data_IF_550429096759
#
_entry.id   IF_550429096759
#
_cell.length_a   1.000
_cell.length_b   1.000
_cell.length_c   1.000
_cell.angle_alpha   90.00
_cell.angle_beta   90.00
_cell.angle_gamma   90.00
#
_symmetry.space_group_name_H-M   'P 1'
#
loop_
_entity.id
_entity.type
_entity.pdbx_description
1 polymer ?
#
# COMPACT_ATOMS: atom_id res chain seq x y z
N UNK A 1 -54.81 48.30 20.54
CA UNK A 1 -54.11 48.13 21.60
C UNK A 1 -53.64 46.42 21.77
N UNK A 2 -52.64 45.35 21.58
CA UNK A 2 -51.23 46.49 21.79
C UNK A 2 -50.59 45.81 21.48
N UNK A 3 -49.53 46.68 20.53
CA UNK A 3 -47.90 46.89 20.82
C UNK A 3 -46.80 45.90 20.56
N UNK A 4 -45.65 45.46 19.89
CA UNK A 4 -44.66 46.43 19.59
C UNK A 4 -43.83 46.09 20.87
N UNK A 5 -42.58 46.37 20.51
CA UNK A 5 -41.41 46.59 21.02
C UNK A 5 -40.55 46.50 20.09
N UNK A 6 -39.49 47.51 18.92
CA UNK A 6 -38.67 47.84 18.75
C UNK A 6 -37.60 48.47 19.19
N UNK A 7 -36.33 48.01 20.00
CA UNK A 7 -35.68 49.57 20.29
C UNK A 7 -34.01 49.11 19.67
N UNK A 8 -33.48 50.16 18.74
CA UNK A 8 -32.05 50.57 18.19
C UNK A 8 -32.14 52.07 18.34
N UNK A 9 -30.89 52.45 18.25
CA UNK A 9 -29.64 52.33 17.84
C UNK A 9 -28.71 53.08 18.54
N UNK A 10 -27.43 52.34 18.26
CA UNK A 10 -26.33 53.16 18.25
C UNK A 10 -25.22 53.01 17.15
N UNK A 11 -24.90 53.97 16.60
CA UNK A 11 -23.60 53.92 15.63
C UNK A 11 -23.28 55.09 16.06
N UNK A 12 -21.96 55.83 15.22
CA UNK A 12 -20.34 55.76 14.60
C UNK A 12 -19.27 55.54 14.98
N UNK A 13 -18.18 55.39 14.59
CA UNK A 13 -17.85 56.04 13.13
C UNK A 13 -16.15 54.90 12.81
N UNK A 14 -15.94 55.68 11.44
CA UNK A 14 -14.92 55.61 11.03
C UNK A 14 -13.61 56.05 10.93
N UNK A 15 -12.03 55.78 10.96
CA UNK A 15 -11.04 56.11 10.40
C UNK A 15 -10.22 55.21 10.44
N UNK A 16 -8.93 54.76 9.61
CA UNK A 16 -8.55 54.72 8.57
C UNK A 16 -7.08 55.41 8.93
N UNK A 17 -6.15 54.46 8.97
CA UNK A 17 -4.52 55.18 8.35
C UNK A 17 -3.82 53.40 8.49
N UNK A 18 -2.36 53.48 7.62
CA UNK A 18 -1.70 52.19 6.88
C UNK A 18 -0.68 52.08 8.25
N UNK A 19 0.13 50.83 7.74
CA UNK A 19 1.00 50.08 8.86
C UNK A 19 2.31 51.55 9.00
N UNK A 20 3.14 50.76 9.66
CA UNK A 20 4.72 51.32 10.15
C UNK A 20 5.71 50.31 10.03
N UNK A 21 6.50 50.86 9.23
CA UNK A 21 7.61 49.57 8.92
C UNK A 21 8.50 49.62 10.17
N UNK A 22 9.67 49.05 11.18
CA UNK A 22 10.65 48.66 11.68
C UNK A 22 11.20 47.53 11.93
N UNK A 23 12.63 47.67 11.43
CA UNK A 23 13.52 46.36 11.19
C UNK A 23 14.36 46.83 12.02
N UNK A 24 14.49 46.05 12.84
CA UNK A 24 16.07 46.12 13.44
C UNK A 24 17.11 45.00 13.13
N UNK A 25 18.44 46.11 12.90
CA UNK A 25 19.62 44.93 12.57
C UNK A 25 20.27 44.64 13.52
N UNK A 26 21.51 43.60 13.35
CA UNK A 26 22.05 43.12 14.63
C UNK A 26 23.42 43.54 15.32
N UNK A 27 22.99 43.32 16.48
CA UNK A 27 24.38 43.41 17.37
C UNK A 27 25.40 42.29 17.20
N UNK A 28 26.63 42.70 17.72
CA UNK A 28 27.82 41.95 17.32
C UNK A 28 28.47 41.14 18.40
N UNK A 29 29.51 40.37 18.27
CA UNK A 29 30.34 39.97 19.49
C UNK A 29 30.41 38.88 20.26
N UNK A 30 30.03 37.85 20.94
CA UNK A 30 31.65 37.64 21.46
C UNK A 30 32.62 36.43 20.86
N UNK A 31 33.36 36.10 21.03
CA UNK A 31 34.21 34.99 20.31
C UNK A 31 34.79 34.03 21.84
N UNK A 32 34.38 32.83 21.27
CA UNK A 32 35.17 32.11 22.21
C UNK A 32 35.65 31.03 21.58
N UNK A 33 36.99 30.49 21.88
CA UNK A 33 37.79 29.80 20.97
C UNK A 33 37.50 27.96 21.67
N UNK A 34 37.35 27.45 20.88
CA UNK A 34 36.96 25.93 21.24
C UNK A 34 37.89 25.20 20.01
N UNK A 35 37.91 25.21 18.75
CA UNK A 35 38.73 25.03 17.60
C UNK A 35 40.59 24.83 18.16
N UNK A 36 40.98 24.29 18.85
CA UNK A 36 42.15 24.19 18.94
C UNK A 36 42.50 22.53 19.76
N UNK A 37 42.10 21.38 19.29
CA UNK A 37 42.42 20.21 20.71
C UNK A 37 41.87 19.11 19.80
N UNK A 38 41.27 19.38 18.31
CA UNK A 38 41.11 17.94 17.42
C UNK A 38 42.44 17.56 17.04
N UNK A 39 43.16 18.58 16.66
CA UNK A 39 44.93 18.57 15.54
C UNK A 39 45.97 17.54 16.93
N UNK A 40 45.35 16.64 17.52
CA UNK A 40 46.37 16.17 18.57
C UNK A 40 46.03 14.72 18.37
N UNK A 41 45.19 13.91 17.98
CA UNK A 41 44.62 12.91 18.00
C UNK A 41 45.64 11.91 17.11
N UNK A 42 45.74 12.72 15.88
CA UNK A 42 46.27 11.99 14.76
C UNK A 42 47.56 11.06 14.45
N UNK A 43 48.53 12.08 15.56
CA UNK A 43 49.93 11.42 15.63
C UNK A 43 49.86 10.44 16.25
N UNK A 44 49.01 10.20 17.05
CA UNK A 44 49.24 8.90 18.47
C UNK A 44 48.75 7.86 17.45
N UNK A 45 47.52 7.57 16.71
CA UNK A 45 47.19 6.53 16.18
C UNK A 45 48.13 6.34 14.97
N UNK A 46 49.02 7.16 14.67
CA UNK A 46 50.11 5.93 13.68
C UNK A 46 51.56 5.74 14.32
N UNK A 47 51.34 6.23 15.81
CA UNK A 47 52.64 5.40 16.72
C UNK A 47 51.96 3.97 17.37
N UNK A 48 51.19 3.91 17.39
CA UNK A 48 50.09 2.84 18.08
C UNK A 48 50.31 1.20 17.32
N UNK A 49 50.35 2.13 15.95
CA UNK A 49 50.05 0.96 14.66
C UNK A 49 51.73 0.06 14.66
N UNK A 50 52.45 0.41 15.02
CA UNK A 50 53.89 -0.30 14.58
C UNK A 50 54.04 -1.11 15.32
N UNK A 51 53.08 -1.57 16.46
CA UNK A 51 53.41 -2.51 17.89
C UNK A 51 52.16 -3.39 17.77
N UNK A 52 51.81 -4.05 16.81
CA UNK A 52 51.23 -5.25 17.06
C UNK A 52 51.60 -6.33 16.21
N UNK A 53 52.26 -6.92 16.39
CA UNK A 53 53.04 -8.56 16.54
C UNK A 53 52.46 -9.38 15.75
N UNK A 54 52.48 -9.91 14.67
CA UNK A 54 51.29 -11.28 14.24
C UNK A 54 50.85 -12.31 15.21
N UNK A 55 49.53 -11.60 15.60
CA UNK A 55 48.39 -12.87 16.38
C UNK A 55 48.39 -14.13 14.89
N UNK A 56 49.27 -14.79 14.62
CA UNK A 56 48.42 -16.08 14.24
C UNK A 56 47.23 -16.33 14.08
N UNK A 57 46.52 -15.65 12.73
CA UNK A 57 45.73 -16.32 12.81
C UNK A 57 45.39 -17.77 12.57
N UNK A 58 45.04 -18.71 12.98
CA UNK A 58 44.74 -20.20 13.12
C UNK A 58 43.68 -20.26 12.28
N UNK A 59 43.38 -20.80 11.09
CA UNK A 59 42.11 -21.77 10.99
C UNK A 59 41.17 -20.91 9.99
N UNK A 60 41.88 -19.89 8.87
CA UNK A 60 40.63 -20.31 7.47
C UNK A 60 40.20 -21.10 6.99
N UNK A 61 39.17 -21.63 7.41
CA UNK A 61 38.48 -22.62 6.80
C UNK A 61 38.27 -22.09 4.96
N UNK A 62 38.97 -22.71 3.96
CA UNK A 62 38.82 -21.85 2.66
C UNK A 62 37.39 -21.87 1.68
N UNK A 63 36.45 -21.00 1.84
CA UNK A 63 35.19 -21.37 0.80
C UNK A 63 35.38 -21.56 -0.41
N UNK A 64 35.04 -23.32 0.18
CA UNK A 64 35.27 -23.86 -1.23
C UNK A 64 34.59 -23.78 -1.98
N UNK A 65 34.64 -22.90 -3.50
CA UNK A 65 33.63 -23.27 -4.35
C UNK A 65 33.02 -24.48 -4.78
N UNK A 66 31.76 -24.77 -5.43
CA UNK A 66 31.00 -25.84 -6.06
C UNK A 66 31.77 -26.74 -6.63
N UNK A 67 32.94 -26.23 -7.56
CA UNK A 67 33.62 -26.77 -8.64
C UNK A 67 34.88 -27.62 -8.12
N UNK A 68 35.30 -27.11 -6.81
CA UNK A 68 35.97 -27.93 -5.46
C UNK A 68 35.41 -29.16 -4.44
N UNK A 69 34.79 -29.43 -4.67
CA UNK A 69 34.20 -30.79 -4.29
C UNK A 69 34.17 -31.65 -5.62
N UNK A 70 34.91 -32.26 -5.87
CA UNK A 70 34.89 -33.40 -6.42
C UNK A 70 36.25 -34.60 -6.14
N UNK A 71 35.45 -35.59 -5.41
CA UNK A 71 35.85 -36.95 -4.96
C UNK A 71 36.53 -37.63 -6.36
N UNK A 72 37.59 -38.52 -6.44
CA UNK A 72 37.68 -38.94 -7.27
C UNK A 72 36.95 -40.42 -7.28
N UNK A 73 35.84 -40.44 -8.20
CA UNK A 73 35.04 -42.08 -8.54
C UNK A 73 34.97 -41.74 -10.24
N UNK A 74 35.52 -42.54 -10.66
CA UNK A 74 34.45 -43.07 -12.11
C UNK A 74 34.00 -41.64 -12.71
N UNK A 75 34.01 -42.03 -14.34
CA UNK A 75 33.62 -40.91 -15.45
C UNK A 75 31.92 -42.01 -15.67
N UNK A 76 30.76 -40.74 -15.58
CA UNK A 76 29.73 -41.12 -16.37
C UNK A 76 29.04 -39.56 -16.91
N UNK A 77 28.52 -39.03 -17.62
CA UNK A 77 28.30 -38.02 -18.52
C UNK A 77 27.96 -36.78 -17.99
N UNK A 78 28.15 -35.87 -18.35
CA UNK A 78 28.64 -34.14 -18.04
C UNK A 78 26.91 -34.19 -18.84
N UNK A 79 26.25 -34.30 -17.74
CA UNK A 79 24.81 -33.52 -17.35
C UNK A 79 24.61 -32.37 -16.80
N UNK A 80 25.34 -31.13 -17.49
CA UNK A 80 24.59 -29.81 -16.53
C UNK A 80 23.58 -29.95 -15.81
N UNK A 81 23.56 -30.78 -14.67
CA UNK A 81 22.08 -30.72 -14.25
C UNK A 81 22.59 -29.19 -13.30
N UNK A 82 21.14 -28.49 -13.79
CA UNK A 82 21.03 -27.35 -12.58
C UNK A 82 20.52 -27.64 -11.14
N UNK A 83 21.74 -27.00 -10.23
CA UNK A 83 21.34 -27.88 -8.86
C UNK A 83 19.58 -26.57 -8.80
N UNK A 84 19.18 -26.22 -9.08
CA UNK A 84 17.93 -25.39 -8.50
C UNK A 84 16.85 -26.05 -8.71
N UNK A 85 15.92 -26.10 -7.96
CA UNK A 85 14.50 -27.25 -7.53
C UNK A 85 13.88 -26.29 -8.89
N UNK A 86 13.72 -26.99 -10.02
CA UNK A 86 12.21 -26.65 -10.61
C UNK A 86 11.00 -26.27 -10.42
N UNK A 87 11.12 -24.99 -11.05
CA UNK A 87 9.75 -24.76 -10.95
C UNK A 87 8.24 -25.08 -10.94
N UNK A 88 6.84 -24.80 -10.45
CA UNK A 88 6.02 -25.53 -11.06
C UNK A 88 5.18 -25.26 -12.09
N UNK A 89 5.41 -25.92 -13.79
CA UNK A 89 5.18 -25.37 -14.70
C UNK A 89 3.80 -24.59 -14.97
N UNK A 90 2.87 -24.80 -13.80
CA UNK A 90 1.74 -24.33 -14.43
C UNK A 90 1.58 -23.05 -13.64
N UNK A 91 2.66 -22.62 -13.02
CA UNK A 91 2.27 -20.95 -12.34
C UNK A 91 2.80 -20.48 -12.93
N UNK A 92 2.49 -19.20 -13.28
CA UNK A 92 2.79 -17.98 -14.26
C UNK A 92 3.99 -16.67 -12.96
N UNK A 93 5.29 -17.35 -13.43
CA UNK A 93 6.42 -16.67 -12.80
C UNK A 93 6.79 -15.18 -13.10
N UNK A 94 5.66 -14.02 -14.17
CA UNK A 94 6.07 -13.43 -14.48
C UNK A 94 4.69 -11.90 -13.79
N UNK A 95 3.67 -12.42 -12.93
CA UNK A 95 2.66 -12.08 -13.22
C UNK A 95 2.68 -10.31 -13.08
N UNK A 96 1.27 -9.87 -13.46
CA UNK A 96 1.43 -8.56 -13.14
C UNK A 96 0.00 -8.00 -12.62
N UNK A 97 -0.03 -7.40 -11.74
CA UNK A 97 -0.94 -6.68 -11.39
C UNK A 97 -1.63 -5.33 -11.78
N UNK A 98 -3.17 -5.07 -12.00
CA UNK A 98 -3.22 -4.00 -12.65
C UNK A 98 -3.96 -3.37 -11.28
N UNK A 99 -3.54 -2.11 -11.33
CA UNK A 99 -3.96 -1.40 -9.96
C UNK A 99 -4.89 -0.20 -10.46
N UNK A 100 -5.91 -0.06 -9.87
CA UNK A 100 -6.90 1.46 -10.38
C UNK A 100 -6.39 2.54 -9.60
N UNK A 101 -6.31 3.49 -10.52
CA UNK A 101 -6.24 5.04 -10.08
C UNK A 101 -7.02 5.59 -9.74
N UNK A 102 -6.75 6.66 -8.56
CA UNK A 102 -7.82 7.44 -7.68
C UNK A 102 -8.10 8.82 -8.30
N UNK A 103 -9.70 9.27 -8.41
CA UNK A 103 -9.54 11.03 -8.69
C UNK A 103 -8.90 12.05 -7.99
N UNK A 104 -7.72 12.66 -8.69
CA UNK A 104 -7.68 13.47 -8.20
C UNK A 104 -5.70 13.48 -8.36
N UNK A 105 -4.83 14.14 -7.77
CA UNK A 105 -3.61 14.24 -7.94
C UNK A 105 -2.33 13.72 -6.74
N UNK A 106 -3.69 13.16 -5.36
CA UNK A 106 -3.14 12.69 -4.82
C UNK A 106 -2.61 13.24 -3.76
N UNK A 107 -1.73 14.65 -3.78
CA UNK A 107 -1.15 15.49 -2.80
C UNK A 107 -1.77 15.86 -1.50
N UNK A 108 -1.25 16.23 -0.94
CA UNK A 108 -1.67 17.18 0.66
C UNK A 108 -1.64 18.43 0.27
N UNK A 109 -1.58 18.94 -1.16
CA UNK A 109 -1.35 20.41 -1.65
C UNK A 109 -1.68 20.13 -2.82
N UNK A 110 -1.95 21.48 -4.03
CA UNK A 110 -1.55 21.16 -5.42
C UNK A 110 -0.80 20.72 -6.22
N UNK A 111 -1.03 19.64 -6.81
CA UNK A 111 0.39 18.91 -7.58
C UNK A 111 0.60 18.95 -8.81
N UNK A 112 -1.23 19.35 -8.76
CA UNK A 112 -2.08 19.24 -10.59
C UNK A 112 -2.97 20.21 -10.44
N UNK A 113 -3.42 20.70 -11.57
CA UNK A 113 -4.22 21.98 -12.35
C UNK A 113 -5.15 21.35 -12.88
N UNK A 114 -5.68 20.65 -13.68
CA UNK A 114 -6.15 19.33 -14.29
C UNK A 114 -6.85 18.76 -13.45
N UNK A 115 -8.26 19.08 -13.66
CA UNK A 115 -9.98 18.46 -13.21
C UNK A 115 -10.07 17.19 -13.62
N UNK A 116 -9.05 16.15 -14.73
CA UNK A 116 -8.88 14.80 -15.02
C UNK A 116 -7.89 14.24 -14.87
N UNK A 117 -7.28 15.11 -13.68
CA UNK A 117 -5.78 14.27 -13.25
C UNK A 117 -6.62 12.64 -12.22
N UNK A 118 -5.77 11.60 -12.44
CA UNK A 118 -6.14 10.59 -11.91
C UNK A 118 -4.66 10.09 -11.39
N UNK A 119 -4.78 9.20 -9.96
CA UNK A 119 -3.24 8.95 -9.18
C UNK A 119 -3.36 7.48 -8.78
N UNK A 120 -1.86 7.18 -8.46
CA UNK A 120 -1.93 6.13 -8.09
C UNK A 120 -1.17 6.79 -6.54
N UNK A 121 -0.72 6.10 -5.41
CA UNK A 121 -0.06 6.27 -4.33
C UNK A 121 1.31 5.17 -4.70
N UNK A 122 2.58 5.32 -4.39
CA UNK A 122 3.40 4.57 -4.82
C UNK A 122 3.45 3.51 -4.03
N UNK A 123 3.22 3.64 -2.75
CA UNK A 123 3.19 2.51 -1.69
C UNK A 123 2.88 1.17 -2.32
N UNK A 124 1.11 1.10 -3.12
CA UNK A 124 0.69 0.25 -3.73
C UNK A 124 1.46 -0.18 -5.03
N UNK A 125 2.17 0.46 -5.22
CA UNK A 125 3.21 0.06 -6.66
C UNK A 125 4.30 -0.67 -6.22
N UNK A 126 5.14 -0.37 -4.98
CA UNK A 126 6.08 -0.60 -4.36
C UNK A 126 5.78 -2.16 -2.82
N UNK A 127 4.53 -2.34 -2.95
CA UNK A 127 3.89 -3.51 -2.33
C UNK A 127 3.32 -4.84 -3.04
N UNK A 128 2.96 -4.15 -4.48
CA UNK A 128 3.26 -5.47 -5.36
C UNK A 128 4.31 -5.90 -5.89
N UNK A 129 5.44 -5.00 -5.92
CA UNK A 129 6.67 -5.13 -6.45
C UNK A 129 7.61 -6.25 -5.84
N UNK A 130 7.92 -5.23 -4.27
CA UNK A 130 7.85 -6.24 -3.03
C UNK A 130 7.77 -7.53 -2.98
N UNK A 131 6.72 -8.30 -3.56
CA UNK A 131 5.90 -9.56 -3.58
C UNK A 131 6.73 -10.16 -5.12
N UNK A 132 7.31 -9.85 -5.70
CA UNK A 132 8.10 -10.50 -6.87
C UNK A 132 6.78 -10.31 -8.15
N UNK A 133 6.14 -9.46 -8.90
CA UNK A 133 5.12 -8.67 -9.67
C UNK A 133 5.18 -7.45 -10.23
N UNK A 134 4.45 -7.42 -11.56
CA UNK A 134 4.63 -5.65 -11.89
C UNK A 134 3.48 -5.58 -11.82
N UNK A 135 3.52 -3.90 -12.27
CA UNK A 135 2.64 -3.53 -12.25
C UNK A 135 2.07 -2.35 -13.18
N UNK A 136 0.59 -2.54 -14.16
CA UNK A 136 -0.10 -1.86 -15.12
C UNK A 136 -1.42 -0.96 -14.36
N UNK A 137 -1.04 0.51 -14.72
CA UNK A 137 -2.24 1.02 -14.25
C UNK A 137 -3.47 1.23 -15.23
N UNK A 138 -4.28 0.85 -14.32
CA UNK A 138 -5.59 1.02 -14.46
C UNK A 138 -6.11 2.12 -14.46
N UNK A 139 -5.98 3.10 -15.67
CA UNK A 139 -6.29 4.39 -15.06
C UNK A 139 -8.12 5.14 -15.62
N UNK A 140 -8.47 5.03 -14.33
CA UNK A 140 -10.28 4.98 -14.38
C UNK A 140 -10.74 5.97 -15.46
N UNK A 141 -10.46 7.02 -15.83
CA UNK A 141 -10.97 7.94 -16.65
C UNK A 141 -9.75 7.59 -18.24
N UNK A 142 -9.54 6.71 -17.87
CA UNK A 142 -9.07 6.62 -19.54
C UNK A 142 -10.19 6.04 -20.40
N UNK A 143 -10.18 6.16 -22.19
CA UNK A 143 -11.20 5.54 -22.65
C UNK A 143 -11.36 3.90 -22.55
N UNK A 144 -13.09 3.58 -22.05
CA UNK A 144 -12.80 2.43 -21.63
C UNK A 144 -12.17 1.08 -22.48
N UNK A 145 -12.55 1.19 -23.41
CA UNK A 145 -11.57 0.12 -24.66
C UNK A 145 -10.23 0.16 -24.10
N UNK A 146 -9.72 0.84 -23.94
CA UNK A 146 -8.23 1.24 -23.78
C UNK A 146 -8.04 0.33 -22.33
N UNK A 147 -8.85 0.79 -21.05
CA UNK A 147 -8.69 0.37 -19.36
C UNK A 147 -8.96 -1.14 -19.22
N UNK A 148 -9.95 -1.93 -20.58
CA UNK A 148 -10.21 -3.53 -20.51
C UNK A 148 -9.09 -4.04 -21.21
N UNK A 149 -8.69 -3.58 -22.28
CA UNK A 149 -7.36 -3.80 -23.18
C UNK A 149 -6.45 -4.10 -21.80
N UNK A 150 -6.25 -3.51 -21.21
CA UNK A 150 -5.33 -3.41 -19.73
C UNK A 150 -5.56 -4.32 -19.00
N UNK A 151 -6.95 -4.33 -19.10
CA UNK A 151 -7.40 -5.32 -17.82
C UNK A 151 -7.25 -7.05 -18.19
N UNK A 152 -6.91 -7.46 -19.82
CA UNK A 152 -6.53 -8.17 -20.58
C UNK A 152 -4.96 -8.83 -20.19
N UNK A 153 -4.54 -7.84 -19.66
CA UNK A 153 -3.20 -7.60 -19.99
C UNK A 153 -2.17 -8.10 -18.28
N UNK A 154 -3.19 -8.44 -17.49
CA UNK A 154 -2.81 -8.55 -15.97
C UNK A 154 -3.74 -9.90 -15.58
N UNK A 155 -2.85 -10.54 -14.39
CA UNK A 155 -3.31 -11.75 -13.39
C UNK A 155 -3.50 -11.28 -12.00
N UNK A 156 -4.23 -10.82 -12.05
CA UNK A 156 -5.26 -9.68 -11.04
C UNK A 156 -5.29 -8.72 -11.11
N UNK A 157 -6.51 -8.01 -9.90
CA UNK A 157 -6.44 -6.11 -9.59
C UNK A 157 -6.25 -5.70 -8.22
N UNK A 158 -5.74 -4.89 -7.75
CA UNK A 158 -5.64 -4.04 -6.47
C UNK A 158 -6.71 -2.73 -6.56
N UNK A 159 -7.49 -2.74 -5.66
CA UNK A 159 -8.75 -1.25 -5.50
C UNK A 159 -8.03 -0.81 -4.24
N UNK A 160 -7.15 0.61 -4.51
CA UNK A 160 -6.90 1.25 -3.35
C UNK A 160 -7.68 2.00 -2.77
N UNK A 161 -7.29 2.35 -1.27
CA UNK A 161 -7.79 3.59 -0.30
C UNK A 161 -7.84 4.82 -1.15
N UNK A 162 -9.17 5.67 -0.38
CA UNK A 162 -9.18 6.50 -1.18
C UNK A 162 -10.57 7.52 -0.56
N UNK A 163 -10.96 8.32 -1.56
CA UNK A 163 -12.28 9.08 -0.91
C UNK A 163 -13.53 9.05 -1.70
N UNK A 164 -13.78 8.50 -3.28
CA UNK A 164 -14.79 8.82 -4.01
C UNK A 164 -15.44 7.41 -4.19
N UNK A 165 -16.45 7.76 -3.61
CA UNK A 165 -17.50 6.44 -3.46
C UNK A 165 -18.81 6.85 -5.09
N UNK A 166 -18.74 7.75 -5.62
CA UNK A 166 -20.02 7.97 -6.46
C UNK A 166 -18.51 8.14 -8.18
N UNK A 167 -20.16 8.04 -8.96
CA UNK A 167 -19.92 9.09 -10.36
C UNK A 167 -18.69 8.18 -11.57
N UNK A 168 -17.94 7.88 -12.13
CA UNK A 168 -17.38 7.24 -13.42
C UNK A 168 -16.33 6.62 -12.27
N UNK A 169 -15.58 6.59 -11.68
CA UNK A 169 -14.71 6.04 -10.72
C UNK A 169 -15.48 4.67 -10.21
N UNK A 170 -16.35 4.90 -9.60
CA UNK A 170 -17.59 3.82 -8.63
C UNK A 170 -17.76 2.99 -10.04
N UNK A 171 -18.52 4.11 -11.21
CA UNK A 171 -18.95 2.68 -12.33
C UNK A 171 -17.98 1.64 -12.83
N UNK A 172 -16.53 2.40 -13.17
CA UNK A 172 -15.71 1.75 -13.55
C UNK A 172 -15.38 0.68 -12.56
N UNK A 173 -15.04 1.10 -11.11
CA UNK A 173 -14.81 -0.02 -10.51
C UNK A 173 -15.40 -0.96 -10.29
N UNK A 174 -16.70 -1.04 -10.38
CA UNK A 174 -18.11 -1.96 -10.82
C UNK A 174 -17.92 -2.68 -11.91
N UNK A 175 -17.78 -2.25 -12.84
CA UNK A 175 -17.54 -2.96 -14.50
C UNK A 175 -16.15 -3.88 -14.07
N UNK A 176 -15.18 -3.47 -13.58
CA UNK A 176 -13.64 -3.96 -12.95
C UNK A 176 -14.14 -5.39 -12.58
N UNK A 177 -14.55 -5.18 -11.01
CA UNK A 177 -15.42 -6.40 -10.34
C UNK A 177 -15.89 -7.46 -10.82
N UNK A 178 -17.03 -6.91 -11.61
CA UNK A 178 -18.24 -7.40 -12.61
C UNK A 178 -16.76 -8.55 -13.24
N UNK A 179 -16.13 -7.44 -13.86
CA UNK A 179 -14.91 -9.01 -15.22
C UNK A 179 -14.20 -9.55 -14.36
N UNK A 180 -13.76 -9.23 -12.63
CA UNK A 180 -13.10 -10.48 -11.91
C UNK A 180 -14.07 -11.31 -12.22
N UNK A 181 -15.10 -11.25 -11.26
CA UNK A 181 -16.37 -12.50 -11.07
C UNK A 181 -16.19 -13.20 -13.02
N UNK A 182 -16.62 -13.09 -14.06
CA UNK A 182 -16.40 -13.47 -14.79
C UNK A 182 -15.46 -13.98 -15.61
N UNK A 183 -14.24 -13.91 -15.18
CA UNK A 183 -12.95 -14.30 -15.61
C UNK A 183 -12.53 -15.35 -14.83
N UNK A 184 -13.55 -15.78 -13.10
CA UNK A 184 -13.45 -16.98 -12.32
C UNK A 184 -14.63 -17.54 -12.63
N UNK A 185 -15.21 -17.47 -12.82
CA UNK A 185 -16.74 -18.18 -13.63
C UNK A 185 -16.25 -19.04 -14.69
N UNK A 186 -15.52 -18.32 -15.76
CA UNK A 186 -14.87 -18.49 -16.67
C UNK A 186 -13.33 -19.86 -16.00
N UNK A 187 -13.79 -19.96 -15.09
CA UNK A 187 -12.37 -21.01 -14.30
C UNK A 187 -10.78 -20.38 -14.50
N UNK A 188 -10.80 -18.75 -15.00
CA UNK A 188 -9.38 -18.39 -14.45
C UNK A 188 -9.38 -17.79 -13.17
N UNK A 189 -8.22 -18.32 -12.62
CA UNK A 189 -7.95 -17.97 -11.22
C UNK A 189 -7.52 -16.30 -11.19
N UNK A 190 -8.56 -15.47 -10.96
CA UNK A 190 -8.07 -13.86 -11.52
C UNK A 190 -8.40 -13.06 -10.03
N UNK A 191 -7.43 -13.05 -8.93
CA UNK A 191 -7.31 -12.61 -7.63
C UNK A 191 -7.73 -11.08 -7.77
N UNK A 192 -8.42 -10.38 -6.57
CA UNK A 192 -8.64 -9.08 -6.53
C UNK A 192 -8.40 -9.10 -5.22
N UNK A 193 -7.58 -7.59 -4.91
CA UNK A 193 -7.45 -7.32 -3.50
C UNK A 193 -7.91 -5.72 -3.29
N UNK A 194 -8.67 -5.71 -1.97
CA UNK A 194 -9.46 -4.26 -1.92
C UNK A 194 -9.06 -4.10 -0.60
N UNK A 195 -8.64 -2.22 -0.58
CA UNK A 195 -8.06 -1.89 0.83
C UNK A 195 -8.67 -0.77 1.21
N UNK A 196 -8.70 -0.18 2.12
CA UNK A 196 -10.01 0.66 2.39
C UNK A 196 -11.40 1.29 1.38
N UNK A 197 -11.21 1.90 0.83
CA UNK A 197 -11.93 2.22 0.02
C UNK A 197 -12.33 1.69 -1.24
N UNK A 198 -11.29 0.20 -1.84
CA UNK A 198 -11.34 -0.65 -2.21
C UNK A 198 -12.41 -1.51 -1.46
N UNK A 199 -12.17 -1.92 -0.35
CA UNK A 199 -13.79 -2.64 0.36
C UNK A 199 -14.45 -2.18 0.99
N UNK A 200 -15.11 -0.69 0.94
CA UNK A 200 -16.09 -0.18 1.00
C UNK A 200 -17.01 -0.64 -0.27
N UNK A 201 -16.39 -0.01 -1.59
CA UNK A 201 -16.74 -0.19 -2.86
C UNK A 201 -17.26 -1.54 -3.03
N UNK A 202 -16.38 -2.91 -2.69
CA UNK A 202 -16.90 -4.05 -2.86
C UNK A 202 -18.52 -4.37 -2.19
N UNK A 203 -18.36 -4.04 -0.41
CA UNK A 203 -19.35 -3.67 0.23
C UNK A 203 -20.21 -3.11 -0.70
N UNK A 204 -20.66 -2.00 -0.96
CA UNK A 204 -21.59 -1.14 -1.77
C UNK A 204 -22.10 -2.17 -2.78
N UNK A 205 -21.15 -2.25 -3.65
CA UNK A 205 -21.51 -3.58 -4.71
C UNK A 205 -22.09 -4.63 -4.77
N UNK A 206 -21.26 -5.08 -4.04
CA UNK A 206 -22.28 -6.65 -3.61
C UNK A 206 -23.74 -6.43 -2.75
N UNK A 207 -23.62 -5.67 -1.74
CA UNK A 207 -24.92 -5.61 -0.79
C UNK A 207 -26.09 -4.80 -2.20
N UNK A 208 -25.59 -3.87 -3.02
CA UNK A 208 -26.69 -3.28 -3.91
C UNK A 208 -26.87 -2.10 -3.44
N UNK A 209 -26.33 -1.79 -2.22
CA UNK A 209 -26.90 -0.61 -0.94
C UNK A 209 -25.67 0.71 -1.44
N UNK A 210 -26.16 1.75 -1.60
CA UNK A 210 -25.41 2.55 -1.36
C UNK A 210 -24.81 3.27 -0.01
N UNK A 211 -25.79 3.04 0.99
CA UNK A 211 -26.19 3.68 2.37
C UNK A 211 -25.66 2.40 3.47
N UNK A 212 -24.98 1.64 2.89
CA UNK A 212 -24.31 -0.23 3.88
C UNK A 212 -23.60 0.31 4.55
N UNK A 213 -22.98 1.05 4.25
CA UNK A 213 -21.50 1.48 5.37
C UNK A 213 -22.12 2.46 6.40
N UNK A 214 -21.27 2.17 7.71
CA UNK A 214 -21.42 3.01 9.01
C UNK A 214 -19.89 3.98 9.46
N UNK A 215 -20.46 4.66 9.88
CA UNK A 215 -19.12 6.04 10.58
C UNK A 215 -18.60 5.17 11.52
N UNK A 216 -17.24 5.84 11.68
CA UNK A 216 -16.16 5.32 12.65
C UNK A 216 -15.24 5.69 12.75
N UNK A 217 -14.42 6.26 13.61
CA UNK A 217 -13.54 6.70 14.38
C UNK A 217 -12.28 6.29 14.36
N UNK A 218 -12.02 5.80 13.21
CA UNK A 218 -10.51 4.87 12.73
C UNK A 218 -9.85 5.71 12.28
N UNK A 219 -9.16 6.94 12.16
CA UNK A 219 -8.32 7.55 10.45
C UNK A 219 -7.17 8.03 11.66
N UNK A 220 -6.52 7.97 11.05
CA UNK A 220 -4.78 7.66 11.46
C UNK A 220 -4.47 7.17 12.45
N UNK A 221 -4.67 5.81 13.09
CA UNK A 221 -4.59 5.26 13.72
C UNK A 221 -4.23 4.01 13.58
N UNK A 222 -2.74 3.32 14.41
CA UNK A 222 -2.46 1.94 14.57
C UNK A 222 -3.25 1.36 15.37
N UNK A 223 -3.56 -0.34 14.75
CA UNK A 223 -4.13 -0.86 15.60
C UNK A 223 -3.86 -2.52 15.40
N UNK A 224 -4.87 -3.26 16.35
CA UNK A 224 -4.55 -4.73 16.28
C UNK A 224 -5.87 -5.39 15.08
N UNK A 225 -5.54 -6.32 14.83
CA UNK A 225 -6.67 -7.59 14.42
C UNK A 225 -7.26 -8.30 15.08
N UNK A 226 -8.36 -8.37 15.47
CA UNK A 226 -9.04 -9.19 16.28
C UNK A 226 -9.72 -10.51 15.67
N UNK A 227 -9.00 -11.73 15.92
CA UNK A 227 -9.70 -12.79 14.50
C UNK A 227 -10.58 -13.25 15.21
N UNK A 228 -11.68 -13.91 14.32
CA UNK A 228 -12.74 -14.36 14.36
C UNK A 228 -12.88 -15.70 15.39
N UNK A 229 -13.55 -15.62 16.51
CA UNK A 229 -12.89 -16.93 16.86
C UNK A 229 -13.36 -18.24 16.18
N UNK A 230 -12.33 -19.16 16.52
CA UNK A 230 -12.71 -20.84 15.61
C UNK A 230 -12.19 -20.71 14.06
N UNK A 231 -11.92 -19.54 13.36
CA UNK A 231 -11.37 -18.90 12.29
C UNK A 231 -10.20 -19.99 12.02
N UNK A 232 -10.71 -20.52 10.79
CA UNK A 232 -9.32 -21.13 9.59
C UNK A 232 -8.86 -20.49 8.93
N UNK A 233 -7.54 -19.84 9.30
CA UNK A 233 -6.69 -19.54 8.29
C UNK A 233 -5.74 -19.80 7.07
N UNK A 234 -5.90 -20.79 6.88
CA UNK A 234 -5.98 -22.27 5.98
C UNK A 234 -6.58 -21.60 4.18
N UNK A 235 -5.75 -21.27 3.62
CA UNK A 235 -6.09 -20.86 2.18
C UNK A 235 -6.72 -19.39 2.48
N UNK A 236 -6.14 -18.62 3.54
CA UNK A 236 -6.78 -17.12 3.77
C UNK A 236 -5.19 -16.30 3.75
N UNK A 237 -4.95 -15.05 3.10
CA UNK A 237 -3.83 -14.16 3.85
C UNK A 237 -3.33 -14.37 4.46
N UNK A 238 -3.34 -14.72 5.45
CA UNK A 238 -2.92 -15.48 7.49
C UNK A 238 -2.40 -16.67 6.71
N UNK A 239 -2.52 -17.69 6.03
CA UNK A 239 -1.92 -18.54 6.09
C UNK A 239 -0.56 -18.93 5.97
N UNK A 240 0.10 -17.63 5.81
CA UNK A 240 1.75 -17.50 5.57
C UNK A 240 2.38 -17.20 6.40
N UNK A 241 1.36 -16.27 7.70
CA UNK A 241 2.26 -16.11 9.11
C UNK A 241 2.46 -16.78 9.53
N UNK A 242 4.15 -16.30 10.41
CA UNK A 242 4.54 -17.55 11.27
C UNK A 242 3.53 -17.47 12.62
N UNK A 243 3.48 -18.08 13.46
CA UNK A 243 2.04 -18.05 14.83
C UNK A 243 2.54 -17.27 15.75
N UNK A 244 3.32 -16.71 15.97
CA UNK A 244 4.02 -15.93 16.73
C UNK A 244 3.84 -14.25 15.98
N UNK A 245 3.71 -14.21 14.78
CA UNK A 245 3.79 -13.14 14.28
C UNK A 245 1.92 -12.78 14.11
N UNK A 246 1.07 -14.09 13.94
CA UNK A 246 -0.42 -13.97 14.36
C UNK A 246 -0.78 -13.43 15.39
N UNK A 247 -0.10 -14.36 16.50
CA UNK A 247 0.11 -13.95 17.50
C UNK A 247 -0.14 -12.29 18.58
N UNK A 248 1.05 -11.47 17.41
CA UNK A 248 1.15 -10.30 17.89
C UNK A 248 -0.01 -9.33 17.07
N UNK A 249 -0.46 -10.10 15.98
CA UNK A 249 -1.44 -9.27 15.09
C UNK A 249 -2.71 -8.96 15.50
N UNK A 250 -3.03 -9.79 17.12
CA UNK A 250 -3.98 -10.01 17.64
C UNK A 250 -3.73 -9.02 18.74
N UNK A 251 -3.08 -8.33 19.15
CA UNK A 251 -2.14 -7.92 20.43
C UNK A 251 -1.93 -6.37 20.59
N UNK A 252 -0.80 -6.25 19.45
CA UNK A 252 0.12 -5.26 19.13
C UNK A 252 -0.48 -4.77 18.13
N UNK A 253 -0.31 -2.94 17.59
CA UNK A 253 -0.48 -2.11 16.76
C UNK A 253 -0.07 -2.36 15.58
N UNK A 254 0.13 -2.94 14.60
CA UNK A 254 0.77 -3.75 13.43
C UNK A 254 0.29 -3.11 12.24
N UNK A 255 -1.02 -2.69 12.48
CA UNK A 255 -1.70 -2.36 10.73
C UNK A 255 -2.30 -0.73 11.17
N UNK A 256 -2.15 -0.38 10.02
CA UNK A 256 -2.32 1.26 9.83
C UNK A 256 -3.99 1.31 9.52
N UNK A 257 -4.84 1.75 10.23
CA UNK A 257 -6.17 2.50 9.95
C UNK A 257 -6.45 3.99 9.43
N UNK A 258 -7.00 4.21 8.67
CA UNK A 258 -7.52 5.52 7.99
C UNK A 258 -8.78 5.53 7.45
N UNK A 259 -9.92 5.60 7.47
CA UNK A 259 -10.93 5.49 7.45
C UNK A 259 -11.90 5.92 8.60
N UNK A 260 -13.05 6.72 7.79
CA UNK A 260 -14.23 7.47 8.30
C UNK A 260 -15.15 6.72 8.29
N UNK A 261 -15.48 5.35 6.73
CA UNK A 261 -16.04 4.32 6.81
C UNK A 261 -16.30 2.84 7.04
N UNK A 262 -17.01 2.43 7.36
CA UNK A 262 -16.53 0.31 7.07
C UNK A 262 -18.32 -0.06 7.48
N UNK A 263 -17.48 -1.20 7.63
CA UNK A 263 -19.61 -2.20 8.24
C UNK A 263 -19.19 -3.11 9.31
N UNK A 264 -19.85 -2.84 10.08
CA UNK A 264 -20.39 -3.76 11.66
C UNK A 264 -20.40 -5.00 11.22
N UNK A 265 -19.61 -5.85 12.05
CA UNK A 265 -19.93 -7.53 11.76
C UNK A 265 -21.42 -7.78 12.09
N UNK A 266 -22.30 -7.39 12.26
CA UNK A 266 -23.89 -7.59 12.18
C UNK A 266 -24.08 -7.11 10.99
N UNK A 267 -24.04 -5.79 10.43
CA UNK A 267 -24.52 -5.20 9.35
C UNK A 267 -24.55 -5.94 8.08
N UNK A 268 -22.73 -6.44 8.12
CA UNK A 268 -22.42 -7.20 6.98
C UNK A 268 -23.33 -8.55 7.13
N UNK A 269 -23.23 -9.89 8.12
CA UNK A 269 -23.86 -10.77 8.75
C UNK A 269 -25.37 -10.61 8.39
N UNK A 270 -25.93 -9.42 8.37
CA UNK A 270 -27.16 -9.05 7.81
C UNK A 270 -28.04 -9.19 6.88
N UNK A 271 -27.11 -8.40 5.77
CA UNK A 271 -27.14 -8.45 4.55
C UNK A 271 -26.79 -10.24 3.89
N UNK A 272 -27.85 -10.82 3.11
CA UNK A 272 -27.78 -11.82 2.41
C UNK A 272 -26.52 -12.19 1.44
N UNK A 273 -26.69 -10.81 0.53
CA UNK A 273 -25.52 -10.66 -0.63
C UNK A 273 -24.16 -10.94 -0.13
N UNK A 274 -23.74 -9.97 0.88
CA UNK A 274 -22.65 -9.67 1.53
C UNK A 274 -22.35 -10.82 2.21
N UNK A 275 -22.85 -11.61 3.38
CA UNK A 275 -23.09 -12.69 4.05
C UNK A 275 -22.35 -14.25 2.85
N UNK A 276 -23.63 -14.13 1.83
CA UNK A 276 -23.32 -15.07 1.23
C UNK A 276 -21.42 -14.61 0.17
N UNK A 277 -21.29 -13.86 0.10
CA UNK A 277 -19.86 -13.40 -0.82
C UNK A 277 -19.14 -13.93 0.29
N UNK A 278 -18.99 -12.80 1.66
CA UNK A 278 -17.83 -13.12 2.39
C UNK A 278 -17.96 -13.48 3.51
N UNK A 279 -16.53 -14.60 3.84
CA UNK A 279 -16.47 -14.93 5.10
C UNK A 279 -15.43 -13.65 6.03
N UNK A 280 -15.54 -12.80 7.36
CA UNK A 280 -15.27 -12.21 8.24
C UNK A 280 -14.09 -12.82 8.58
N UNK A 281 -12.88 -12.57 8.59
CA UNK A 281 -11.49 -13.03 9.06
C UNK A 281 -11.43 -12.82 10.45
N UNK A 282 -10.88 -10.90 10.61
CA UNK A 282 -10.43 -10.34 11.53
C UNK A 282 -11.76 -9.15 11.88
N UNK A 283 -11.88 -8.40 12.91
CA UNK A 283 -12.43 -7.13 13.15
C UNK A 283 -11.39 -6.46 14.07
N UNK A 284 -11.42 -5.29 13.58
CA UNK A 284 -10.92 -3.96 14.47
C UNK A 284 -11.91 -2.70 15.44
N UNK A 285 -11.35 -2.50 16.02
CA UNK A 285 -12.16 -1.31 17.12
C UNK A 285 -11.49 0.00 16.67
N UNK A 286 -12.81 0.95 16.83
CA UNK A 286 -12.16 2.42 16.37
C UNK A 286 -11.92 3.23 17.65
N UNK A 287 -11.80 4.45 17.78
CA UNK A 287 -11.30 4.75 19.47
C UNK A 287 -12.34 5.04 20.29
N UNK A 288 -13.63 4.66 19.77
CA UNK A 288 -14.51 4.65 20.80
C UNK A 288 -14.80 3.62 21.09
N UNK A 289 -14.47 2.58 20.71
CA UNK A 289 -14.29 1.01 20.72
C UNK A 289 -15.77 0.37 20.34
N UNK A 290 -15.96 0.92 19.36
CA UNK A 290 -17.12 0.88 18.06
C UNK A 290 -16.73 -0.60 17.26
N UNK A 291 -17.08 -1.75 16.81
CA UNK A 291 -16.23 -2.64 16.27
C UNK A 291 -16.56 -2.77 15.16
N UNK A 292 -15.55 -2.65 13.68
CA UNK A 292 -16.02 -2.77 12.46
C UNK A 292 -14.87 -4.38 12.06
N UNK A 293 -15.77 -4.76 10.76
CA UNK A 293 -15.00 -5.60 10.15
C UNK A 293 -13.79 -5.31 9.26
N UNK A 294 -12.36 -5.72 10.00
CA UNK A 294 -11.36 -5.08 9.38
C UNK A 294 -10.63 -6.11 8.24
N UNK A 295 -10.80 -7.39 8.04
CA UNK A 295 -10.43 -8.17 7.04
C UNK A 295 -11.92 -9.58 6.55
N UNK A 296 -12.08 -9.45 5.30
CA UNK A 296 -12.94 -10.59 4.38
C UNK A 296 -11.93 -11.31 3.40
N UNK A 297 -12.39 -12.33 3.09
CA UNK A 297 -12.13 -13.40 2.36
C UNK A 297 -13.42 -13.94 1.61
N UNK A 298 -13.60 -13.59 0.13
CA UNK A 298 -14.68 -13.75 -0.01
C UNK A 298 -14.86 -16.03 -0.22
N UNK A 299 -16.16 -16.39 -0.23
CA UNK A 299 -16.22 -18.10 -0.16
C UNK A 299 -15.86 -18.77 -1.25
N UNK A 300 -16.40 -18.21 -2.37
CA UNK A 300 -16.09 -19.02 -3.67
C UNK A 300 -15.54 -17.98 -4.91
N UNK A 301 -14.39 -16.92 -4.56
CA UNK A 301 -13.45 -16.56 -5.23
C UNK A 301 -12.18 -15.73 -4.82
N UNK A 302 -11.14 -15.97 -5.67
CA UNK A 302 -10.01 -15.37 -4.93
C UNK A 302 -9.28 -13.67 -4.14
N UNK A 303 -11.08 -13.44 -4.06
CA UNK A 303 -11.00 -11.75 -3.14
C UNK A 303 -11.12 -11.94 -2.08
N UNK A 304 -10.33 -10.93 -1.58
CA UNK A 304 -9.62 -10.41 -0.63
C UNK A 304 -9.69 -8.98 -0.09
N UNK A 305 -10.32 -8.58 1.13
CA UNK A 305 -10.45 -7.33 1.30
C UNK A 305 -9.98 -6.76 2.54
N UNK A 306 -9.92 -5.58 3.23
CA UNK A 306 -9.01 -5.27 3.90
C UNK A 306 -9.66 -3.45 4.30
N UNK A 307 -10.15 -3.39 5.59
CA UNK A 307 -10.16 -2.09 6.01
C UNK A 307 -9.07 -1.06 6.12
N UNK A 308 -7.81 -1.99 6.90
CA UNK A 308 -6.52 -1.21 6.81
C UNK A 308 -6.16 -0.94 5.91
N UNK A 309 -4.83 -0.58 6.17
CA UNK A 309 -3.46 -0.35 4.61
C UNK A 309 -2.46 -1.71 4.92
N UNK A 310 -2.01 -2.61 4.48
CA UNK A 310 -1.22 -2.96 4.56
C UNK A 310 0.36 -2.63 3.88
N UNK A 311 0.07 -1.52 2.69
CA UNK A 311 0.91 -1.21 2.01
C UNK A 311 2.06 0.27 2.72
N UNK A 312 1.29 0.44 4.11
CA UNK A 312 1.72 1.66 4.61
C UNK A 312 3.02 1.62 5.54
N UNK A 313 2.76 0.84 6.64
CA UNK A 313 3.93 0.03 7.11
C UNK A 313 5.47 0.06 6.61
N UNK A 314 5.68 -0.15 5.57
CA UNK A 314 7.21 -0.38 4.44
C UNK A 314 7.28 0.97 3.86
N UNK A 315 6.00 1.73 3.15
CA UNK A 315 6.37 2.81 2.14
C UNK A 315 5.73 3.98 2.53
N UNK A 316 5.33 4.20 3.46
CA UNK A 316 4.67 5.38 3.96
C UNK A 316 5.00 6.68 4.96
N UNK A 317 5.65 7.34 4.99
CA UNK A 317 5.98 8.07 6.44
C UNK A 317 5.33 9.44 6.92
N UNK A 318 4.17 9.88 6.52
CA UNK A 318 3.53 10.76 6.50
C UNK A 318 2.80 10.92 7.29
N UNK A 319 2.99 9.78 8.58
CA UNK A 319 2.34 10.64 10.03
C UNK A 319 3.13 8.86 10.56
N UNK A 320 3.05 9.86 12.24
CA UNK A 320 3.95 9.20 13.15
C UNK A 320 2.90 7.34 13.91
N UNK A 321 1.93 7.51 13.35
CA UNK A 321 1.02 6.54 13.84
C UNK A 321 1.18 5.52 13.05
N UNK A 322 2.04 5.63 11.83
CA UNK A 322 2.11 4.43 10.96
C UNK A 322 3.15 3.26 11.30
N UNK A 323 2.70 2.34 11.77
CA UNK A 323 3.59 0.62 12.17
C UNK A 323 4.71 0.92 11.31
N UNK A 324 5.72 1.19 11.97
CA UNK A 324 7.22 0.85 11.40
C UNK A 324 8.26 -0.28 12.03
N UNK A 325 7.90 -1.04 13.02
CA UNK A 325 8.13 -1.76 13.71
C UNK A 325 8.72 -3.48 12.66
N UNK A 326 9.68 -4.10 13.10
CA UNK A 326 10.07 -5.01 12.15
C UNK A 326 8.91 -6.18 11.95
N UNK A 327 8.40 -6.33 12.92
CA UNK A 327 6.66 -7.08 12.64
C UNK A 327 5.93 -6.63 11.80
N UNK A 328 5.36 -4.84 12.00
CA UNK A 328 4.76 -4.44 11.41
C UNK A 328 5.36 -4.65 9.05
N UNK A 329 6.99 -4.53 9.27
CA UNK A 329 6.98 -4.47 7.99
C UNK A 329 7.18 -6.21 7.47
N UNK A 330 7.22 -7.20 8.15
CA UNK A 330 6.93 -8.54 7.84
C UNK A 330 5.12 -8.59 8.07
N UNK A 331 4.08 -7.85 8.18
CA UNK A 331 3.02 -7.99 7.91
C UNK A 331 2.56 -7.48 6.49
N UNK A 332 3.06 -6.20 5.97
CA UNK A 332 3.29 -5.98 4.52
C UNK A 332 3.52 -7.18 3.53
N UNK A 333 5.16 -7.35 3.92
CA UNK A 333 5.47 -8.73 3.28
C UNK A 333 4.90 -9.67 2.77
N UNK A 334 4.51 -10.62 3.96
CA UNK A 334 3.45 -11.20 4.40
C UNK A 334 1.70 -11.23 3.22
N UNK A 335 1.18 -10.50 3.60
CA UNK A 335 -0.23 -9.48 2.81
C UNK A 335 0.73 -9.65 1.30
N UNK A 336 1.63 -8.74 0.82
CA UNK A 336 1.79 -8.89 -0.50
C UNK A 336 2.34 -10.22 -1.22
N UNK A 337 3.16 -11.37 -0.51
CA UNK A 337 3.14 -12.38 -0.89
C UNK A 337 1.97 -13.08 -0.94
N UNK A 338 1.03 -13.30 -0.08
CA UNK A 338 -0.03 -14.06 -0.66
C UNK A 338 -0.75 -13.39 -2.30
N UNK A 339 -1.13 -12.03 -1.90
CA UNK A 339 -1.69 -11.67 -3.09
C UNK A 339 -1.06 -12.14 -4.66
N UNK A 340 0.48 -12.25 -4.44
CA UNK A 340 1.09 -12.54 -5.93
C UNK A 340 1.69 -14.04 -5.76
N UNK A 341 1.48 -14.71 -4.61
CA UNK A 341 0.88 -16.25 -4.98
C UNK A 341 -0.19 -16.61 -5.56
N UNK A 342 -1.38 -15.72 -5.23
CA UNK A 342 -2.48 -16.15 -6.31
C UNK A 342 -2.38 -15.56 -7.60
N UNK A 343 -2.00 -14.59 -7.63
CA UNK A 343 -1.78 -13.86 -8.86
C UNK A 343 -0.92 -15.24 -10.02
N UNK A 344 0.41 -15.71 -9.42
CA UNK A 344 0.74 -17.07 -10.16
C UNK A 344 0.10 -18.08 -10.44
N UNK A 345 -1.11 -17.98 -10.47
CA UNK A 345 -2.30 -19.33 -10.19
C UNK A 345 -2.75 -18.42 -11.72
N UNK A 346 -3.42 -17.36 -11.90
CA UNK A 346 -4.08 -17.29 -13.43
C UNK A 346 -3.55 -17.93 -14.37
N UNK A 347 -3.96 -18.21 -15.36
CA UNK A 347 -4.34 -18.94 -16.71
C UNK A 347 -3.41 -17.68 -17.54
N UNK A 348 -3.93 -16.57 -17.21
CA UNK A 348 -3.51 -15.58 -18.68
C UNK A 348 -1.91 -15.50 -18.38
N UNK A 349 -1.66 -15.42 -19.49
CA UNK A 349 -0.59 -15.47 -20.82
C UNK A 349 0.04 -14.33 -21.52
N UNK A 350 -0.11 -12.85 -20.92
CA UNK A 350 -0.38 -11.91 -22.19
C UNK A 350 0.76 -11.43 -22.80
N UNK A 351 0.75 -11.24 -24.12
CA UNK A 351 2.08 -10.57 -25.16
C UNK A 351 2.86 -9.97 -24.55
N UNK A 352 4.37 -10.33 -24.46
CA UNK A 352 5.45 -9.42 -23.63
C UNK A 352 5.29 -8.29 -24.22
N UNK A 353 5.30 -8.02 -24.81
CA UNK A 353 5.45 -5.94 -26.00
C UNK A 353 4.22 -5.58 -25.19
N UNK A 354 2.81 -5.93 -25.51
CA UNK A 354 1.19 -5.30 -25.08
C UNK A 354 1.89 -5.07 -22.95
N UNK A 355 2.40 -5.46 -22.81
CA UNK A 355 2.74 -5.66 -21.36
C UNK A 355 3.74 -4.48 -20.82
N UNK A 356 4.99 -4.61 -21.57
CA UNK A 356 6.05 -3.54 -21.40
C UNK A 356 5.87 -1.99 -21.99
N UNK A 357 4.92 -2.38 -23.00
CA UNK A 357 4.37 -0.53 -23.38
C UNK A 357 3.45 -0.56 -22.43
N UNK A 358 3.15 -0.95 -21.50
CA UNK A 358 1.31 -0.60 -20.38
C UNK A 358 2.28 -0.30 -18.87
N UNK A 359 3.59 -0.85 -18.90
CA UNK A 359 4.08 -0.60 -17.35
C UNK A 359 4.21 0.30 -16.76
N UNK A 360 4.05 0.33 -15.35
CA UNK A 360 4.48 1.46 -14.81
C UNK A 360 5.33 2.13 -14.86
N UNK A 361 6.79 1.34 -15.20
CA UNK A 361 7.84 2.29 -14.98
C UNK A 361 8.10 2.94 -16.94
N UNK A 362 6.73 3.29 -17.48
CA UNK A 362 6.73 3.96 -18.30
C UNK A 362 6.17 5.26 -18.09
N UNK A 363 6.05 5.43 -16.60
CA UNK A 363 5.61 6.90 -15.79
C UNK A 363 6.70 7.14 -14.73
N UNK A 364 6.60 8.06 -14.42
CA UNK A 364 7.77 8.76 -13.35
C UNK A 364 7.14 9.00 -12.17
N UNK A 365 7.08 8.50 -10.56
CA UNK A 365 6.29 8.80 -9.33
C UNK A 365 6.84 10.37 -9.13
N UNK A 366 5.99 11.37 -8.61
CA UNK A 366 6.49 12.38 -8.02
C UNK A 366 6.56 12.65 -6.55
N UNK A 367 7.66 13.29 -5.79
CA UNK A 367 7.57 13.28 -4.59
C UNK A 367 6.46 14.59 -3.80
N UNK A 368 5.44 13.92 -3.08
CA UNK A 368 4.33 15.19 -2.65
C UNK A 368 4.63 15.26 -1.32
N UNK A 369 5.26 13.95 -0.51
CA UNK A 369 5.90 13.89 1.07
C UNK A 369 6.21 15.19 1.90
N UNK A 370 6.32 16.40 1.13
CA UNK A 370 7.28 17.41 1.79
C UNK A 370 6.20 17.96 2.26
N UNK A 371 4.93 18.07 2.70
CA UNK A 371 4.15 18.62 3.35
C UNK A 371 3.82 17.89 4.51
N UNK A 372 4.68 16.70 5.16
CA UNK A 372 4.78 16.28 6.51
C UNK A 372 3.38 15.37 6.81
N UNK A 373 2.59 14.86 4.97
CA UNK A 373 1.38 14.36 5.51
C UNK A 373 1.07 13.88 4.06
N UNK A 374 0.16 12.82 4.52
CA UNK A 374 -0.78 12.21 2.74
C UNK A 374 0.36 11.25 2.20
N UNK A 375 0.63 11.05 1.08
CA UNK A 375 1.56 10.18 0.17
C UNK A 375 2.89 10.84 0.59
N UNK A 376 3.93 9.53 0.43
CA UNK A 376 5.46 10.11 0.04
C UNK A 376 5.47 10.83 -1.18
N UNK A 377 5.09 9.65 -2.18
CA UNK A 377 5.07 9.47 -3.90
C UNK A 377 4.15 9.05 -4.35
N UNK A 378 3.83 9.72 -5.60
CA UNK A 378 2.15 9.95 -6.22
C UNK A 378 2.92 9.64 -7.58
N UNK A 379 2.17 8.71 -9.04
CA UNK A 379 1.95 8.70 -9.90
C UNK A 379 1.13 9.35 -10.78
N UNK A 380 1.15 10.35 -10.47
CA UNK A 380 0.18 11.11 -11.60
C UNK A 380 0.15 10.95 -13.11
N UNK A 381 -1.50 11.12 -13.66
CA UNK A 381 -1.82 10.40 -14.61
C UNK A 381 -2.70 11.59 -14.92
N UNK A 382 -2.32 12.33 -16.52
CA UNK A 382 -3.76 13.00 -16.90
C UNK A 382 -3.62 12.64 -18.52
N UNK A 383 -4.66 13.14 -18.50
CA UNK A 383 -5.01 12.99 -20.29
C UNK A 383 -4.00 14.09 -20.69
N UNK A 384 -2.76 13.34 -21.61
CA UNK A 384 -2.69 14.21 -22.74
C UNK A 384 -3.51 14.75 -23.68
N UNK A 385 -4.04 16.33 -23.32
CA UNK A 385 -4.69 16.70 -24.89
C UNK A 385 -3.52 16.15 -25.59
N UNK A 386 -4.79 15.77 -26.98
CA UNK A 386 -3.78 15.84 -28.54
C UNK A 386 -3.23 16.68 -29.17
N UNK A 387 -1.83 16.77 -29.04
CA UNK A 387 -1.26 18.06 -29.65
C UNK A 387 -2.20 18.02 -30.72
N UNK A 388 -2.88 19.39 -31.18
CA UNK A 388 -3.02 19.82 -32.40
C UNK A 388 -2.15 20.05 -32.84
#
# INVERSE_FOLDING_TARGET
>A
MPSLFLSNPSSPSSSSDTPNDAVPSPSASSSSSSDMWNYLIVPILFYLSKDLSLAKAETSTPLLLPSQRRDNSSAETLSSASSCTTLDPKLYYRPVIGILSHPGDGASGRLNNDTNASYIAASYVKFVEAAGARVIPLIYNEPEEILFEKLELVNGVLFTGGWAKAGLYYEIAQKIFKKVLEKNDARDHFPLYAICLGFELLTMIISEDRNILESFSAADQASSLQFVKNINIEGTVFQRFPPDLLKKLGADCLVMQNHHYGISPERLRNNPNLSSFFKILTTSTDDNNEVYVSTVQAHGYPVTAFQWHPEKNAFEWGSTMIPHSEDAIQVTQHVANFLISEARKSLNRPPPRKVLDNLIYNYSPTYCGKAGKGFDEVYIFTQLQPRI
#
